data_IF_409458406044
#
_entry.id   IF_409458406044
#
_cell.length_a   1.000
_cell.length_b   1.000
_cell.length_c   1.000
_cell.angle_alpha   90.00
_cell.angle_beta   90.00
_cell.angle_gamma   90.00
#
_symmetry.space_group_name_H-M   'P 1'
#
loop_
_entity.id
_entity.type
_entity.pdbx_description
1 polymer ?
#
# COMPACT_ATOMS: atom_id res chain seq x y z
N UNK A 1 1.36 -2.10 3.45
CA UNK A 1 1.26 -3.29 2.73
C UNK A 1 2.20 -3.23 1.65
N UNK A 2 3.63 -3.34 1.56
CA UNK A 2 4.62 -3.95 0.35
C UNK A 2 3.79 -4.69 -0.96
N UNK A 3 3.90 -4.41 -2.18
CA UNK A 3 3.70 -5.09 -3.79
C UNK A 3 4.43 -6.90 -3.30
N UNK A 4 5.61 -6.11 -2.73
CA UNK A 4 6.12 -7.77 -2.82
C UNK A 4 4.99 -8.99 -1.63
N UNK A 5 4.83 -7.97 -1.01
CA UNK A 5 4.21 -9.05 -0.03
C UNK A 5 2.80 -9.03 -0.52
N UNK A 6 1.91 -8.44 -1.29
CA UNK A 6 0.80 -8.68 -1.89
C UNK A 6 0.81 -9.90 -3.09
N UNK A 7 2.20 -9.98 -3.82
CA UNK A 7 2.68 -10.77 -5.00
C UNK A 7 3.19 -12.15 -4.17
N UNK A 8 3.43 -12.23 -2.54
CA UNK A 8 3.69 -13.80 -2.02
C UNK A 8 2.40 -13.81 -1.95
N UNK A 9 1.28 -13.33 -1.07
CA UNK A 9 0.13 -13.74 -0.74
C UNK A 9 -0.65 -14.07 -1.53
N UNK A 10 -0.56 -13.61 -2.89
CA UNK A 10 -1.28 -13.95 -4.23
C UNK A 10 -0.69 -15.79 -4.17
N UNK A 11 -0.10 -15.56 -4.72
CA UNK A 11 1.16 -17.08 -4.66
C UNK A 11 0.99 -17.96 -3.71
N UNK A 12 0.62 -17.42 -2.37
CA UNK A 12 -0.03 -18.51 -1.19
C UNK A 12 -1.44 -18.99 -1.54
N UNK A 13 -2.40 -18.01 -1.43
CA UNK A 13 -3.16 -18.16 -1.68
C UNK A 13 -4.23 -19.36 -2.82
N UNK A 14 -3.61 -19.03 -3.94
CA UNK A 14 -3.98 -19.76 -5.12
C UNK A 14 -3.04 -20.11 -5.99
N UNK A 15 -1.99 -19.62 -5.88
CA UNK A 15 -0.79 -19.88 -6.96
C UNK A 15 -0.64 -18.35 -7.67
N UNK A 16 -0.30 -18.45 -9.33
CA UNK A 16 0.01 -17.46 -10.46
C UNK A 16 -1.13 -17.14 -10.62
N UNK A 17 -1.94 -17.67 -10.61
CA UNK A 17 -3.04 -16.92 -11.89
C UNK A 17 -4.14 -16.90 -10.52
N UNK A 18 -4.58 -16.55 -9.24
CA UNK A 18 -4.76 -16.35 -8.50
C UNK A 18 -5.01 -14.52 -8.32
N UNK A 19 -6.64 -14.22 -8.38
CA UNK A 19 -6.66 -12.73 -8.08
C UNK A 19 -7.21 -12.77 -6.68
N UNK A 20 -6.56 -11.68 -5.80
CA UNK A 20 -6.88 -11.50 -4.35
C UNK A 20 -7.75 -10.36 -4.56
N UNK A 21 -8.89 -10.23 -3.43
CA UNK A 21 -9.77 -9.34 -3.64
C UNK A 21 -9.52 -7.75 -3.90
N UNK A 22 -8.04 -7.39 -3.89
CA UNK A 22 -7.30 -6.16 -4.30
C UNK A 22 -7.24 -6.01 -5.72
N UNK A 23 -6.72 -7.01 -6.66
CA UNK A 23 -6.69 -6.91 -7.78
C UNK A 23 -7.98 -6.84 -8.61
N UNK A 24 -8.87 -6.94 -8.21
CA UNK A 24 -10.42 -7.02 -8.56
C UNK A 24 -10.78 -5.47 -8.88
N UNK A 25 -10.04 -4.68 -8.18
CA UNK A 25 -10.66 -3.07 -8.17
C UNK A 25 -10.67 -2.67 -9.73
N UNK A 26 -11.08 -1.88 -10.52
CA UNK A 26 -11.32 -1.10 -11.62
C UNK A 26 -9.98 -0.56 -11.96
N UNK A 27 -9.26 0.35 -11.08
CA UNK A 27 -8.18 1.17 -10.67
C UNK A 27 -7.57 1.05 -9.84
N UNK A 28 -6.25 0.95 -10.01
CA UNK A 28 -4.81 0.50 -9.62
C UNK A 28 -3.95 2.07 -9.83
N UNK A 29 -2.88 2.62 -7.88
CA UNK A 29 -2.09 3.54 -8.79
C UNK A 29 -0.89 3.02 -7.72
N UNK A 30 0.01 3.86 -7.75
CA UNK A 30 1.04 4.06 -6.95
C UNK A 30 1.01 5.25 -6.06
N UNK A 31 1.35 4.41 -4.71
CA UNK A 31 0.90 6.06 -3.21
C UNK A 31 2.33 6.40 -3.11
N UNK A 32 2.95 7.54 -3.21
CA UNK A 32 4.36 7.75 -2.05
C UNK A 32 4.01 8.32 -0.95
N UNK A 33 4.77 6.85 0.18
CA UNK A 33 4.37 7.28 0.89
C UNK A 33 5.41 7.81 2.26
N UNK A 34 6.03 8.91 1.50
CA UNK A 34 7.08 9.82 2.47
C UNK A 34 6.44 10.89 3.29
N UNK A 35 7.16 11.12 4.61
CA UNK A 35 6.74 11.85 5.50
C UNK A 35 7.21 13.13 5.10
N UNK A 36 7.18 14.41 5.21
CA UNK A 36 7.92 15.95 5.40
C UNK A 36 9.43 15.50 6.12
N UNK A 37 9.36 14.96 7.19
CA UNK A 37 10.85 14.66 7.74
C UNK A 37 11.39 13.72 7.59
N UNK A 38 10.76 12.80 6.60
CA UNK A 38 11.36 11.13 6.36
C UNK A 38 10.73 10.34 5.65
N UNK A 39 12.12 9.87 4.69
CA UNK A 39 11.90 9.02 3.40
C UNK A 39 10.94 8.04 4.02
N UNK A 40 11.30 7.15 5.47
CA UNK A 40 10.45 6.09 5.49
C UNK A 40 9.73 6.63 6.50
N UNK A 41 8.50 6.52 6.44
CA UNK A 41 7.14 6.87 6.97
C UNK A 41 6.66 6.35 8.04
N UNK A 42 6.27 6.36 9.43
CA UNK A 42 6.02 5.81 10.20
C UNK A 42 4.19 5.75 9.79
N UNK A 43 3.78 4.61 10.59
CA UNK A 43 2.29 4.17 10.60
C UNK A 43 1.21 5.49 10.67
N UNK A 44 1.41 6.12 11.86
CA UNK A 44 0.72 7.25 12.29
C UNK A 44 0.75 8.61 10.69
N UNK A 45 2.31 8.65 10.51
CA UNK A 45 2.10 9.59 9.78
C UNK A 45 1.49 9.32 8.40
N UNK A 46 2.17 8.25 7.60
CA UNK A 46 1.30 7.68 6.85
C UNK A 46 -0.57 7.66 7.00
N UNK A 47 -0.90 7.46 8.15
CA UNK A 47 -2.26 7.19 8.25
C UNK A 47 -3.13 8.76 8.13
N UNK A 48 -2.66 9.93 8.85
CA UNK A 48 -2.87 11.29 8.41
C UNK A 48 -2.77 11.72 7.72
N UNK A 49 -1.95 11.23 6.09
CA UNK A 49 -1.98 11.20 5.09
C UNK A 49 -3.04 10.42 4.01
N UNK A 50 -3.12 9.81 4.36
CA UNK A 50 -4.22 9.02 3.74
C UNK A 50 -5.85 9.17 4.30
N UNK A 51 -6.33 9.31 5.55
CA UNK A 51 -7.02 9.91 6.57
C UNK A 51 -7.87 11.34 6.04
N UNK A 52 -6.31 12.46 6.08
CA UNK A 52 -6.78 13.92 6.04
C UNK A 52 -5.81 14.58 4.84
N UNK A 53 -5.28 14.03 4.18
CA UNK A 53 -4.65 14.15 2.47
C UNK A 53 -3.75 15.28 3.16
N UNK A 54 -3.40 15.42 4.68
CA UNK A 54 -2.08 16.50 5.48
C UNK A 54 -0.69 15.02 5.49
N UNK A 55 0.24 15.41 5.21
CA UNK A 55 1.59 14.81 5.10
C UNK A 55 1.93 15.33 6.65
N UNK A 56 1.98 15.13 7.87
CA UNK A 56 2.76 15.36 9.19
C UNK A 56 4.49 15.59 8.73
N UNK A 57 4.55 16.77 9.54
CA UNK A 57 6.47 16.47 9.76
C UNK A 57 6.87 16.51 10.65
#
# INVERSE_FOLDING_TARGET
MSLTQVSTYRLLKGGPNERIAVDKFPVSGIVLTHSENAIVTDSASSATSFQHRQKNQ
#
